data_IF_782092645475
#
_entry.id   IF_782092645475
#
_cell.length_a   1.000
_cell.length_b   1.000
_cell.length_c   1.000
_cell.angle_alpha   90.00
_cell.angle_beta   90.00
_cell.angle_gamma   90.00
#
_symmetry.space_group_name_H-M   'P 1'
#
loop_
_entity.id
_entity.type
_entity.pdbx_description
1 polymer ?
#
# COMPACT_ATOMS: atom_id res chain seq x y z
N UNK A 1 25.02 13.01 -26.20
CA UNK A 1 24.31 13.53 -24.88
C UNK A 1 24.15 12.29 -23.72
N UNK A 2 24.26 12.39 -22.45
CA UNK A 2 23.75 11.29 -21.82
C UNK A 2 22.09 11.61 -21.36
N UNK A 3 21.01 10.95 -22.11
CA UNK A 3 19.59 11.68 -21.64
C UNK A 3 19.25 10.73 -20.37
N UNK A 4 18.56 11.69 -19.86
CA UNK A 4 18.62 11.42 -18.14
C UNK A 4 16.36 11.03 -18.31
N UNK A 5 16.46 9.88 -17.39
CA UNK A 5 14.87 9.97 -17.56
C UNK A 5 14.49 11.06 -17.09
N UNK A 6 13.36 11.27 -17.99
CA UNK A 6 12.17 12.98 -17.43
C UNK A 6 11.18 12.02 -16.41
N UNK A 7 10.77 10.29 -16.25
CA UNK A 7 10.01 9.56 -15.23
C UNK A 7 10.60 8.65 -14.79
N UNK A 8 10.91 8.30 -13.87
CA UNK A 8 10.93 6.75 -13.19
C UNK A 8 9.94 6.73 -12.12
N UNK A 9 9.67 5.76 -11.85
CA UNK A 9 8.96 4.66 -10.56
C UNK A 9 9.48 3.78 -10.54
N UNK A 10 9.51 3.79 -9.37
CA UNK A 10 10.17 2.51 -8.44
C UNK A 10 9.09 2.12 -7.54
N UNK A 11 8.40 1.00 -7.32
CA UNK A 11 8.19 0.24 -6.18
C UNK A 11 9.27 -1.00 -5.85
N UNK A 12 9.48 -1.09 -4.61
CA UNK A 12 10.14 -1.85 -4.16
C UNK A 12 8.99 -2.98 -2.81
N UNK A 13 9.45 -3.87 -2.57
CA UNK A 13 9.58 -5.01 -1.91
C UNK A 13 9.45 -6.04 -0.94
N UNK A 14 9.48 -5.91 0.06
CA UNK A 14 10.24 -6.62 1.58
C UNK A 14 9.62 -7.18 2.16
N UNK A 15 9.73 -8.47 2.72
CA UNK A 15 8.70 -9.11 3.16
C UNK A 15 9.60 -9.53 4.15
N UNK A 16 9.27 -10.32 5.78
CA UNK A 16 9.95 -10.95 6.69
C UNK A 16 9.13 -12.05 6.97
N UNK A 17 9.42 -12.95 7.39
CA UNK A 17 8.34 -14.14 7.66
C UNK A 17 8.74 -14.43 9.30
N UNK A 18 8.09 -14.40 10.38
CA UNK A 18 7.81 -15.05 11.59
C UNK A 18 7.20 -15.98 11.69
N UNK A 19 7.39 -16.67 13.33
CA UNK A 19 6.12 -17.79 13.44
C UNK A 19 4.95 -17.52 13.15
N UNK A 20 4.25 -16.48 14.27
CA UNK A 20 2.89 -16.39 13.96
C UNK A 20 2.39 -15.37 12.28
N UNK A 21 3.41 -14.37 11.92
CA UNK A 21 3.14 -13.18 11.28
C UNK A 21 4.28 -13.45 9.94
N UNK A 22 3.29 -12.56 8.60
CA UNK A 22 3.80 -12.15 7.81
C UNK A 22 4.12 -10.68 7.87
N UNK A 23 5.16 -10.24 7.78
CA UNK A 23 4.78 -8.31 7.40
C UNK A 23 5.69 -8.22 5.72
N UNK A 24 4.83 -7.18 5.23
CA UNK A 24 5.24 -7.19 3.89
C UNK A 24 5.18 -5.35 4.20
N UNK A 25 6.64 -4.89 3.59
CA UNK A 25 6.79 -3.92 3.35
C UNK A 25 6.54 -3.17 2.19
N UNK A 26 5.76 -2.28 1.60
CA UNK A 26 5.55 -1.54 -0.21
C UNK A 26 6.31 -0.32 0.22
N UNK A 27 7.23 0.24 -0.56
CA UNK A 27 7.95 1.34 -1.22
C UNK A 27 7.56 1.84 -2.36
N UNK A 28 6.95 2.85 -2.83
CA UNK A 28 6.73 3.84 -4.07
C UNK A 28 7.56 5.07 -4.15
N UNK A 29 7.78 5.21 -4.95
CA UNK A 29 8.79 6.53 -4.98
C UNK A 29 8.75 6.90 -6.50
N UNK A 30 8.11 7.67 -6.70
CA UNK A 30 8.22 8.90 -8.33
C UNK A 30 8.45 10.26 -7.99
N UNK A 31 8.59 11.21 -8.71
CA UNK A 31 9.10 12.25 -8.99
C UNK A 31 7.68 13.13 -7.79
N UNK A 32 7.30 13.01 -7.72
CA UNK A 32 5.94 13.18 -6.86
C UNK A 32 5.51 12.79 -5.65
N UNK A 33 5.97 11.54 -5.63
CA UNK A 33 4.97 10.66 -4.35
C UNK A 33 6.66 9.55 -3.79
N UNK A 34 6.62 9.81 -2.65
CA UNK A 34 7.23 8.85 -1.77
C UNK A 34 6.48 8.47 -0.48
N UNK A 35 6.32 7.40 -0.58
CA UNK A 35 5.04 6.65 0.19
C UNK A 35 5.68 5.25 0.78
N UNK A 36 5.55 5.06 2.16
CA UNK A 36 5.94 3.31 2.98
C UNK A 36 4.98 2.64 3.20
N UNK A 37 4.58 1.80 3.27
CA UNK A 37 3.60 1.08 3.48
C UNK A 37 3.79 -0.11 4.19
N UNK A 38 3.41 -0.84 5.25
CA UNK A 38 3.32 -1.82 6.05
C UNK A 38 2.25 -2.93 6.19
N UNK A 39 2.02 -3.86 5.87
CA UNK A 39 1.12 -4.65 6.20
C UNK A 39 1.33 -5.73 6.90
N UNK A 40 0.50 -6.14 8.04
CA UNK A 40 0.57 -7.60 9.15
C UNK A 40 0.08 -8.44 8.60
N UNK A 41 0.16 -9.41 8.17
CA UNK A 41 -0.63 -10.68 7.60
C UNK A 41 -0.81 -11.95 8.70
N UNK A 42 -1.62 -12.28 9.52
CA UNK A 42 -1.81 -13.74 9.95
C UNK A 42 -1.63 -14.84 9.40
N UNK A 43 -0.37 -15.57 9.62
CA UNK A 43 0.50 -16.89 9.15
C UNK A 43 -0.86 -18.03 8.96
N UNK A 44 -2.03 -18.44 9.80
CA UNK A 44 -2.87 -18.96 10.35
C UNK A 44 -4.03 -19.30 9.05
N UNK A 45 -4.36 -17.59 8.86
CA UNK A 45 -5.94 -17.83 7.99
C UNK A 45 -5.18 -17.01 6.93
N UNK A 46 -3.81 -16.35 6.75
CA UNK A 46 -3.45 -15.16 5.65
C UNK A 46 -4.76 -13.70 5.94
N UNK A 47 -5.10 -13.77 6.78
CA UNK A 47 -5.64 -12.55 6.70
C UNK A 47 -4.58 -11.11 7.38
N UNK A 48 -5.08 -9.60 6.46
CA UNK A 48 -4.45 -9.05 7.09
C UNK A 48 -4.43 -8.14 8.53
N UNK A 49 -4.02 -8.30 9.32
CA UNK A 49 -4.16 -7.81 11.02
C UNK A 49 -3.94 -6.51 10.90
N UNK A 50 -3.17 -6.27 10.43
CA UNK A 50 -2.31 -4.17 10.67
C UNK A 50 -2.06 -3.61 8.98
N UNK A 51 -2.54 -2.70 9.01
CA UNK A 51 -1.67 -1.56 8.19
C UNK A 51 -1.21 -0.38 8.57
N UNK A 52 -0.11 -0.01 8.12
CA UNK A 52 0.53 1.27 8.49
C UNK A 52 0.94 1.64 7.45
N UNK A 53 0.63 3.09 6.97
CA UNK A 53 1.07 3.55 5.62
C UNK A 53 1.77 5.28 6.10
N UNK A 54 2.71 6.01 5.31
CA UNK A 54 3.42 7.32 5.67
C UNK A 54 3.46 7.77 4.26
N UNK A 55 3.10 9.08 4.05
CA UNK A 55 3.40 9.58 3.07
C UNK A 55 4.90 10.34 3.48
N UNK A 56 6.25 10.21 2.54
CA UNK A 56 6.96 11.41 2.87
C UNK A 56 7.18 12.24 2.00
N UNK A 57 7.02 12.13 0.77
CA UNK A 57 6.90 12.99 -0.25
C UNK A 57 5.11 12.89 -0.89
N UNK A 58 4.43 14.24 -1.14
CA UNK A 58 3.60 13.76 -2.10
C UNK A 58 2.93 15.36 -2.29
N UNK A 59 2.09 15.98 -3.56
CA UNK A 59 1.59 17.30 -3.98
C UNK A 59 0.59 17.88 -2.87
N UNK A 60 -0.57 16.89 -2.25
CA UNK A 60 -1.26 17.40 -1.33
C UNK A 60 -1.23 17.12 0.17
N UNK A 61 -0.11 17.62 1.13
CA UNK A 61 -0.10 17.09 2.49
C UNK A 61 -0.76 17.00 3.38
N UNK A 62 -2.31 17.91 3.22
CA UNK A 62 -3.50 17.83 3.94
C UNK A 62 -4.40 16.88 2.84
N UNK A 63 -4.37 16.67 2.34
CA UNK A 63 -5.19 15.54 1.62
C UNK A 63 -5.00 14.19 1.22
N UNK A 64 -3.51 13.60 0.88
CA UNK A 64 -2.91 12.56 0.52
C UNK A 64 -3.16 11.77 2.02
N UNK A 65 -2.43 11.74 2.81
CA UNK A 65 -2.51 11.45 4.40
C UNK A 65 -3.93 11.30 4.71
N UNK A 66 -4.98 11.60 4.70
CA UNK A 66 -6.57 11.37 4.85
C UNK A 66 -6.90 9.99 4.40
N UNK A 67 -6.46 9.72 3.10
CA UNK A 67 -6.54 8.09 2.22
C UNK A 67 -6.30 6.83 3.26
N UNK A 68 -5.57 7.50 4.40
CA UNK A 68 -4.57 6.04 4.99
C UNK A 68 -5.79 5.76 6.01
N UNK A 69 -6.29 6.25 6.67
CA UNK A 69 -7.56 5.80 7.23
C UNK A 69 -8.62 5.15 7.07
N UNK A 70 -9.25 5.57 5.42
CA UNK A 70 -9.83 4.63 4.72
C UNK A 70 -9.28 3.76 4.10
N UNK A 71 -8.16 3.69 3.94
CA UNK A 71 -7.54 2.36 3.28
C UNK A 71 -7.02 1.48 4.57
N UNK A 72 -6.94 1.75 5.82
CA UNK A 72 -6.88 1.54 7.19
C UNK A 72 -8.33 0.11 7.24
N UNK A 73 -9.54 0.71 7.59
CA UNK A 73 -10.51 0.83 7.50
C UNK A 73 -10.96 -0.35 6.20
N UNK A 74 -10.50 -0.31 4.93
CA UNK A 74 -11.06 -1.29 4.00
C UNK A 74 -10.49 -2.75 3.84
N UNK A 75 -9.10 -2.56 4.50
CA UNK A 75 -7.40 -3.54 3.85
C UNK A 75 -8.23 -4.76 5.21
N UNK A 76 -7.74 -3.78 6.66
CA UNK A 76 -7.85 -4.67 7.98
C UNK A 76 -8.92 -5.78 7.83
N UNK A 77 -8.86 -7.36 7.69
CA UNK A 77 -9.75 -8.44 7.90
C UNK A 77 -9.85 -8.84 6.55
N UNK A 78 -9.29 -8.23 5.38
CA UNK A 78 -9.16 -9.02 4.39
C UNK A 78 -8.43 -10.13 4.41
N UNK A 79 -8.97 -11.65 3.62
CA UNK A 79 -7.39 -12.69 3.38
C UNK A 79 -7.07 -12.29 2.09
N UNK A 80 -5.94 -12.69 2.48
CA UNK A 80 -5.17 -12.84 1.15
C UNK A 80 -4.56 -14.07 0.76
N UNK A 81 -5.23 -14.02 -1.19
CA UNK A 81 -5.93 -15.02 -2.06
C UNK A 81 -6.52 -14.39 -3.36
N UNK A 82 -7.45 -15.51 -3.72
CA UNK A 82 -8.21 -15.03 -5.08
C UNK A 82 -9.23 -14.21 -4.70
N UNK A 83 -9.91 -13.18 -5.40
CA UNK A 83 -10.35 -12.47 -4.88
C UNK A 83 -10.12 -11.09 -4.42
N UNK A 84 -8.95 -10.91 -3.58
CA UNK A 84 -8.35 -10.36 -2.90
C UNK A 84 -8.59 -8.72 -3.54
N UNK A 85 -8.30 -8.54 -4.40
CA UNK A 85 -8.12 -7.06 -5.21
C UNK A 85 -9.56 -6.80 -5.64
N UNK A 86 -10.12 -7.71 -5.71
CA UNK A 86 -11.65 -7.83 -6.24
C UNK A 86 -12.74 -6.88 -4.60
N UNK A 87 -12.33 -7.67 -3.84
CA UNK A 87 -12.79 -7.42 -2.36
C UNK A 87 -12.40 -5.71 -2.20
N UNK A 88 -10.93 -6.15 -2.30
CA UNK A 88 -9.99 -4.27 -2.04
C UNK A 88 -10.88 -3.22 -2.77
N UNK A 89 -10.95 -3.57 -4.24
CA UNK A 89 -11.99 -2.54 -4.80
C UNK A 89 -12.88 -2.49 -4.18
N UNK A 90 -13.70 -3.31 -3.78
CA UNK A 90 -15.23 -3.07 -3.39
C UNK A 90 -15.23 -2.36 -1.74
N UNK A 91 -14.64 -2.69 -0.91
CA UNK A 91 -14.12 -1.62 0.45
C UNK A 91 -13.26 -0.15 0.07
N UNK A 92 -12.69 -0.25 -0.87
CA UNK A 92 -11.58 0.90 -1.69
C UNK A 92 -12.28 0.92 -2.52
N UNK A 93 -13.02 2.02 -2.85
CA UNK A 93 -13.14 2.41 -4.47
C UNK A 93 -12.03 3.60 -4.47
N UNK A 94 -11.74 4.02 -5.96
CA UNK A 94 -10.69 4.83 -6.08
C UNK A 94 -10.77 6.56 -6.51
N UNK A 95 -12.69 6.54 -5.47
CA UNK A 95 -12.92 7.74 -5.27
C UNK A 95 -12.37 8.39 -3.73
N UNK A 96 -12.36 7.21 -3.12
CA UNK A 96 -11.93 7.47 -1.24
C UNK A 96 -10.66 6.75 -0.95
N UNK A 97 -9.99 6.54 -2.09
CA UNK A 97 -8.79 5.95 -1.84
C UNK A 97 -7.60 6.61 -2.42
N UNK A 98 -6.39 6.44 -2.03
CA UNK A 98 -5.48 7.09 -2.84
C UNK A 98 -4.91 6.08 -3.79
N UNK A 99 -4.82 6.29 -5.12
CA UNK A 99 -4.67 5.24 -6.20
C UNK A 99 -3.20 4.55 -6.14
N UNK A 100 -2.43 5.98 -5.26
CA UNK A 100 -0.73 5.39 -5.62
C UNK A 100 -0.80 3.73 -4.08
N UNK A 101 -1.47 4.63 -3.09
CA UNK A 101 -1.89 3.08 -1.87
C UNK A 101 -2.35 2.06 -2.72
N UNK A 102 -3.49 2.01 -3.03
CA UNK A 102 -3.96 1.01 -3.85
C UNK A 102 -2.99 0.28 -4.69
N UNK A 103 -1.86 1.06 -5.17
CA UNK A 103 -1.72 0.40 -6.14
C UNK A 103 -0.05 -0.20 -5.64
N UNK A 104 -0.03 0.02 -4.22
CA UNK A 104 1.27 -0.87 -3.40
C UNK A 104 0.57 -2.29 -2.91
N UNK A 105 -0.98 -2.23 -2.61
CA UNK A 105 -1.76 -3.66 -2.65
C UNK A 105 -1.69 -4.24 -3.74
N UNK A 106 -1.50 -4.10 -5.10
CA UNK A 106 -2.12 -4.99 -5.63
C UNK A 106 -1.28 -5.36 -6.64
#
# INVERSE_FOLDING_TARGET
MNSIPMYQRNKSVRSWLSDSHLAIEAHFDDPVHSILLTLQISREDKTVTDIQAQFIRCPFPDMCPKSIEATSKAVIGLGIGPGFNKALRERLPATSGCVHISALLR
#
